data_IF_669107993276
#
_entry.id   IF_669107993276
#
_cell.length_a   1.000
_cell.length_b   1.000
_cell.length_c   1.000
_cell.angle_alpha   90.00
_cell.angle_beta   90.00
_cell.angle_gamma   90.00
#
_symmetry.space_group_name_H-M   'P 1'
#
loop_
_entity.id
_entity.type
_entity.pdbx_description
1 polymer ?
#
# COMPACT_ATOMS: atom_id res chain seq x y z
N UNK A 1 5.34 19.55 -21.68
CA UNK A 1 4.47 20.49 -20.54
C UNK A 1 3.63 19.99 -19.58
N UNK A 2 3.93 19.82 -18.13
CA UNK A 2 2.75 19.69 -17.37
C UNK A 2 3.25 18.41 -16.16
N UNK A 3 4.41 19.49 -15.65
CA UNK A 3 5.38 18.79 -14.49
C UNK A 3 5.08 19.69 -13.38
N UNK A 4 4.78 20.92 -13.88
CA UNK A 4 4.45 21.37 -12.82
C UNK A 4 3.02 22.10 -11.99
N UNK A 5 2.29 20.93 -12.17
CA UNK A 5 1.05 20.60 -11.67
C UNK A 5 1.27 19.80 -10.11
N UNK A 6 2.25 18.57 -9.85
CA UNK A 6 2.40 17.89 -9.40
C UNK A 6 3.21 18.08 -7.58
N UNK A 7 3.94 19.41 -8.67
CA UNK A 7 4.91 20.03 -7.13
C UNK A 7 4.16 20.65 -6.26
N UNK A 8 3.01 21.49 -7.21
CA UNK A 8 1.88 22.36 -6.45
C UNK A 8 1.27 21.75 -5.25
N UNK A 9 0.90 20.62 -5.77
CA UNK A 9 0.09 19.60 -4.52
C UNK A 9 0.60 19.33 -3.74
N UNK A 10 2.40 18.83 -4.09
CA UNK A 10 2.92 18.27 -2.97
C UNK A 10 3.25 19.77 -2.03
N UNK A 11 3.44 20.69 -2.35
CA UNK A 11 3.85 22.11 -1.30
C UNK A 11 2.22 22.57 -1.05
N UNK A 12 1.10 22.27 -1.37
CA UNK A 12 -0.21 22.48 -0.72
C UNK A 12 -0.53 21.80 0.36
N UNK A 13 0.04 20.53 -0.22
CA UNK A 13 0.26 19.03 1.47
C UNK A 13 1.01 19.77 2.53
N UNK A 14 2.13 19.90 2.09
CA UNK A 14 3.43 20.77 3.49
C UNK A 14 2.67 22.54 3.80
N UNK A 15 1.60 22.80 3.27
CA UNK A 15 1.21 24.14 3.77
C UNK A 15 0.21 23.86 4.87
N UNK A 16 -0.59 22.84 4.38
CA UNK A 16 -1.07 22.60 5.67
C UNK A 16 -0.85 21.64 7.30
N UNK A 17 0.37 21.57 6.88
CA UNK A 17 0.88 21.20 8.19
C UNK A 17 1.47 22.52 9.51
N UNK A 18 0.99 23.39 8.91
CA UNK A 18 1.76 24.99 9.55
C UNK A 18 0.55 24.64 11.15
N UNK A 19 -0.69 23.96 11.33
CA UNK A 19 -1.32 23.95 12.44
C UNK A 19 -1.64 22.52 13.47
N UNK A 20 -0.81 21.54 12.76
CA UNK A 20 -0.83 20.16 13.57
C UNK A 20 0.20 19.80 14.26
N UNK A 21 -0.27 19.00 15.07
CA UNK A 21 0.94 18.59 16.18
C UNK A 21 2.64 18.16 15.09
N UNK A 22 3.32 18.24 16.12
CA UNK A 22 4.30 17.37 15.06
C UNK A 22 3.95 15.94 14.55
N UNK A 23 4.12 15.48 13.27
CA UNK A 23 3.99 14.40 12.54
C UNK A 23 4.86 13.78 13.23
N UNK A 24 3.92 12.15 13.40
CA UNK A 24 4.34 11.14 13.87
C UNK A 24 4.71 10.12 12.94
N UNK A 25 6.43 9.77 13.18
CA UNK A 25 7.00 8.73 12.02
C UNK A 25 6.44 7.16 12.55
N UNK A 26 6.53 6.63 11.61
CA UNK A 26 6.12 4.92 12.03
C UNK A 26 6.24 3.76 10.65
N UNK A 27 6.79 2.81 11.40
CA UNK A 27 7.09 1.48 10.48
C UNK A 27 5.79 0.69 10.46
N UNK A 28 5.52 -0.37 9.18
CA UNK A 28 4.64 -1.78 9.60
C UNK A 28 5.24 -2.67 8.83
N UNK A 29 5.46 -3.83 9.16
CA UNK A 29 5.25 -4.94 8.64
C UNK A 29 3.46 -5.62 8.38
N UNK A 30 3.77 -6.04 6.99
CA UNK A 30 2.60 -6.78 6.07
C UNK A 30 2.26 -7.77 5.80
N UNK A 31 1.71 -8.28 5.57
CA UNK A 31 0.99 -10.09 5.11
C UNK A 31 -0.17 -9.24 4.00
N UNK A 32 0.46 -9.41 2.92
CA UNK A 32 -0.07 -9.57 1.73
C UNK A 32 -0.98 -10.81 1.28
N UNK A 33 -1.82 -10.68 1.11
CA UNK A 33 -3.10 -11.97 0.74
C UNK A 33 -3.68 -11.64 -0.60
N UNK A 34 -3.13 -12.05 -1.56
CA UNK A 34 -3.46 -11.90 -3.18
C UNK A 34 -4.94 -12.12 -2.82
N UNK A 35 -5.48 -11.75 -4.56
CA UNK A 35 -7.03 -12.18 -4.20
C UNK A 35 -7.06 -11.82 -5.96
N UNK A 36 -8.18 -11.95 -6.70
CA UNK A 36 -8.48 -12.33 -8.28
C UNK A 36 -7.80 -12.84 -9.05
N UNK A 37 -7.24 -12.00 -10.04
CA UNK A 37 -6.13 -12.07 -10.94
C UNK A 37 -5.13 -12.51 -10.39
N UNK A 38 -4.33 -11.80 -9.39
CA UNK A 38 -3.22 -11.73 -8.52
C UNK A 38 -3.10 -12.96 -7.75
N UNK A 39 -4.38 -13.26 -7.80
CA UNK A 39 -4.64 -14.46 -6.84
C UNK A 39 -3.59 -15.81 -7.61
N UNK A 40 -4.45 -15.60 -8.82
CA UNK A 40 -3.94 -17.17 -9.64
C UNK A 40 -2.43 -16.94 -10.20
N UNK A 41 -2.39 -15.85 -10.53
CA UNK A 41 -0.28 -15.12 -11.28
C UNK A 41 0.51 -15.81 -9.80
N UNK A 42 0.48 -15.84 -8.71
CA UNK A 42 0.99 -16.28 -7.48
C UNK A 42 0.74 -17.37 -7.01
N UNK A 43 -0.19 -18.70 -7.34
CA UNK A 43 -0.26 -19.36 -6.74
C UNK A 43 -0.98 -19.43 -5.45
N UNK A 44 -1.67 -18.45 -5.34
CA UNK A 44 -2.89 -18.04 -3.69
C UNK A 44 -1.51 -17.50 -2.61
N UNK A 45 -0.42 -17.84 -3.08
CA UNK A 45 0.82 -17.33 -1.87
C UNK A 45 0.83 -16.61 -1.40
N UNK A 46 0.40 -15.91 0.11
CA UNK A 46 0.93 -14.50 0.65
C UNK A 46 2.11 -13.79 1.03
N UNK A 47 2.59 -12.68 0.78
CA UNK A 47 3.50 -12.60 0.50
C UNK A 47 4.18 -11.26 1.88
N UNK A 48 5.14 -11.51 2.66
CA UNK A 48 5.56 -9.82 3.25
C UNK A 48 5.67 -9.16 2.00
N UNK A 49 5.61 -7.88 3.48
CA UNK A 49 5.61 -6.72 2.78
C UNK A 49 5.91 -5.93 4.30
N UNK A 50 6.78 -4.42 3.77
CA UNK A 50 7.05 -3.39 5.06
C UNK A 50 6.98 -2.25 4.34
N UNK A 51 6.43 -1.18 5.31
CA UNK A 51 6.24 0.37 4.89
C UNK A 51 6.58 0.94 6.19
N UNK A 52 7.06 2.22 5.22
CA UNK A 52 7.14 3.31 6.41
C UNK A 52 6.11 4.72 6.20
N UNK A 53 5.69 4.95 6.97
CA UNK A 53 4.30 6.24 7.02
C UNK A 53 4.77 7.57 7.89
N UNK A 54 4.47 8.62 7.62
CA UNK A 54 3.87 9.78 8.39
C UNK A 54 2.62 9.95 9.24
N UNK A 55 2.14 10.19 10.14
CA UNK A 55 0.97 11.15 10.53
C UNK A 55 0.98 12.00 11.04
N UNK A 56 -0.10 12.95 10.33
CA UNK A 56 -0.50 14.23 10.79
C UNK A 56 -1.92 14.22 11.24
N UNK A 57 -2.23 14.70 12.57
CA UNK A 57 -3.49 15.17 13.00
C UNK A 57 -4.21 16.63 12.43
N UNK A 58 -5.21 16.13 12.23
CA UNK A 58 -6.22 17.32 11.73
C UNK A 58 -7.18 17.94 12.76
N UNK A 59 -7.02 16.58 13.85
CA UNK A 59 -8.04 17.20 14.82
C UNK A 59 -9.71 16.39 15.09
N UNK A 60 -10.08 16.30 16.13
CA UNK A 60 -11.22 15.29 15.84
C UNK A 60 -11.11 13.89 15.89
N UNK A 61 -10.28 13.19 16.00
CA UNK A 61 -10.07 12.17 15.02
C UNK A 61 -9.64 11.54 13.61
N UNK A 62 -9.36 13.16 12.68
CA UNK A 62 -8.92 12.47 11.34
C UNK A 62 -7.24 12.78 11.43
N UNK A 63 -7.06 12.11 10.47
CA UNK A 63 -5.33 11.92 10.31
C UNK A 63 -5.29 11.58 8.70
N UNK A 64 -4.20 12.52 8.21
CA UNK A 64 -3.42 12.42 7.12
C UNK A 64 -2.20 11.47 7.24
N UNK A 65 -2.10 10.73 6.38
CA UNK A 65 -1.03 9.29 6.47
C UNK A 65 -0.37 8.94 4.94
N UNK A 66 0.79 9.89 4.75
CA UNK A 66 1.41 9.30 3.68
C UNK A 66 2.43 8.28 3.82
N UNK A 67 2.34 7.48 2.67
CA UNK A 67 3.01 6.10 3.52
C UNK A 67 3.89 5.63 1.89
N UNK A 68 4.69 5.08 1.93
CA UNK A 68 5.79 4.05 1.28
C UNK A 68 5.77 2.62 1.68
N UNK A 69 5.27 1.32 0.51
CA UNK A 69 5.16 0.44 1.12
C UNK A 69 5.70 -0.47 0.06
N UNK A 70 6.66 -1.51 0.40
CA UNK A 70 7.09 -2.49 -0.51
C UNK A 70 6.30 -3.71 -0.24
N UNK A 71 6.27 -4.83 -0.95
CA UNK A 71 5.63 -5.92 -1.17
C UNK A 71 5.98 -7.00 -1.77
N UNK A 72 6.20 -7.96 -1.36
CA UNK A 72 6.88 -9.30 -2.16
C UNK A 72 5.93 -10.71 -2.20
N UNK A 73 5.69 -11.03 -3.30
CA UNK A 73 4.56 -12.20 -3.76
C UNK A 73 5.62 -13.12 -3.85
N UNK A 74 5.84 -14.66 -3.20
CA UNK A 74 6.64 -15.62 -3.18
C UNK A 74 6.33 -15.89 -4.94
N UNK A 75 7.42 -16.89 -5.09
CA UNK A 75 7.44 -17.63 -6.38
C UNK A 75 6.74 -18.42 -6.84
N UNK A 76 5.85 -18.52 -7.31
CA UNK A 76 4.78 -19.47 -7.97
C UNK A 76 5.37 -20.44 -8.86
N UNK A 77 5.10 -21.63 -8.59
CA UNK A 77 5.62 -22.38 -9.86
C UNK A 77 4.58 -23.54 -10.29
N UNK A 78 4.12 -23.11 -12.37
CA UNK A 78 3.70 -23.74 -12.65
C UNK A 78 4.04 -24.74 -13.60
N UNK A 79 4.07 -26.30 -13.55
CA UNK A 79 5.07 -26.82 -14.32
C UNK A 79 6.42 -26.33 -14.16
N UNK A 80 7.13 -25.95 -15.40
CA UNK A 80 8.25 -25.16 -15.74
C UNK A 80 8.50 -23.96 -15.37
N UNK A 81 7.27 -22.98 -15.51
CA UNK A 81 7.28 -21.52 -15.39
C UNK A 81 7.22 -21.19 -13.79
N UNK A 82 8.36 -20.26 -13.49
CA UNK A 82 8.23 -19.28 -12.49
C UNK A 82 7.58 -18.21 -12.13
N UNK A 83 6.67 -17.80 -11.55
CA UNK A 83 6.16 -16.25 -11.73
C UNK A 83 6.28 -15.64 -10.34
N UNK A 84 6.88 -14.64 -10.27
CA UNK A 84 7.16 -13.95 -9.13
C UNK A 84 6.42 -12.03 -9.25
N UNK A 85 6.07 -11.74 -7.95
CA UNK A 85 5.38 -10.72 -8.25
C UNK A 85 5.79 -9.45 -6.88
N UNK A 86 5.94 -8.29 -7.37
CA UNK A 86 6.83 -6.72 -6.34
C UNK A 86 6.24 -5.73 -6.41
N UNK A 87 6.04 -5.20 -5.43
CA UNK A 87 5.46 -3.86 -5.79
C UNK A 87 6.11 -2.92 -4.75
N UNK A 88 5.99 -1.69 -5.34
CA UNK A 88 6.55 -0.51 -4.78
C UNK A 88 5.34 0.29 -4.34
N UNK A 89 4.73 0.97 -3.41
CA UNK A 89 3.71 1.97 -3.68
C UNK A 89 3.77 3.21 -2.95
N UNK A 90 3.81 4.21 -3.37
CA UNK A 90 3.73 5.65 -2.68
C UNK A 90 2.24 5.89 -2.69
N UNK A 91 2.00 6.58 -1.91
CA UNK A 91 0.51 6.86 -1.61
C UNK A 91 -0.32 7.60 -0.03
N UNK A 92 -1.35 8.07 0.19
CA UNK A 92 -1.54 8.85 1.01
C UNK A 92 -2.73 8.19 1.45
N UNK A 93 -3.04 7.70 2.96
CA UNK A 93 -4.23 7.51 3.36
C UNK A 93 -4.54 8.71 4.24
N UNK A 94 -6.27 8.78 3.87
CA UNK A 94 -6.92 9.23 5.19
C UNK A 94 -7.76 8.12 6.51
N UNK A 95 -7.27 8.61 7.31
CA UNK A 95 -8.10 7.81 8.80
C UNK A 95 -8.80 8.56 9.43
N UNK A 96 -10.28 7.81 9.92
CA UNK A 96 -11.17 8.56 10.82
C UNK A 96 -11.21 7.10 11.92
N UNK A 97 -10.68 7.88 13.31
CA UNK A 97 -10.92 7.42 14.66
C UNK A 97 -12.26 7.69 15.46
N UNK A 98 -13.02 6.89 15.13
CA UNK A 98 -14.37 7.06 15.40
C UNK A 98 -14.56 7.53 16.99
N UNK A 99 -14.03 7.18 17.71
CA UNK A 99 -13.80 7.94 19.08
C UNK A 99 -13.61 9.09 19.12
N UNK A 100 -13.02 9.97 18.07
CA UNK A 100 -12.67 11.47 18.21
C UNK A 100 -10.99 11.58 18.30
N UNK A 101 -10.50 10.58 18.83
CA UNK A 101 -8.69 10.60 19.10
C UNK A 101 -8.00 10.09 18.51
N UNK A 102 -6.23 10.04 18.61
CA UNK A 102 -5.75 9.06 17.62
C UNK A 102 -5.57 7.64 18.80
N UNK A 103 -6.90 6.70 18.72
CA UNK A 103 -6.81 5.75 19.26
C UNK A 103 -8.11 4.98 19.07
N UNK A 104 -8.04 3.83 19.14
CA UNK A 104 -9.12 2.51 19.07
C UNK A 104 -9.24 2.76 17.73
N UNK A 105 -10.54 2.20 17.48
CA UNK A 105 -10.76 2.07 15.70
C UNK A 105 -10.97 3.35 14.78
N UNK A 106 -10.20 2.70 13.84
CA UNK A 106 -10.11 3.52 12.69
C UNK A 106 -10.77 3.05 11.38
N UNK A 107 -11.37 3.79 10.50
CA UNK A 107 -11.18 3.85 8.91
C UNK A 107 -10.65 4.10 8.56
N UNK A 108 -10.11 3.48 7.34
CA UNK A 108 -9.30 4.11 6.56
C UNK A 108 -9.17 4.01 5.19
N UNK A 109 -9.21 4.94 4.39
CA UNK A 109 -9.31 5.06 2.78
C UNK A 109 -7.61 5.59 2.22
N UNK A 110 -7.50 5.10 1.06
CA UNK A 110 -6.71 5.92 0.20
C UNK A 110 -6.12 5.93 -1.27
N UNK A 111 -5.45 6.62 -1.74
CA UNK A 111 -4.62 6.64 -2.93
C UNK A 111 -3.20 6.20 -3.16
N UNK A 112 -3.28 5.46 -3.99
CA UNK A 112 -1.63 5.32 -4.40
C UNK A 112 -1.22 5.54 -5.56
N UNK A 113 -0.13 5.38 -5.93
CA UNK A 113 0.82 5.13 -7.14
C UNK A 113 2.06 3.89 -7.02
N UNK A 114 1.50 2.47 -8.05
CA UNK A 114 1.54 1.25 -7.08
C UNK A 114 2.60 1.18 -8.49
N UNK A 115 3.70 1.34 -8.48
CA UNK A 115 4.89 -0.17 -9.44
C UNK A 115 4.65 -1.09 -9.01
N UNK A 116 4.35 -1.89 -10.22
CA UNK A 116 4.38 -3.50 -9.94
C UNK A 116 5.60 -4.20 -11.31
N UNK A 117 6.28 -5.57 -10.84
CA UNK A 117 6.78 -6.02 -11.41
C UNK A 117 6.84 -7.58 -11.45
N UNK A 118 6.78 -7.73 -12.88
CA UNK A 118 5.69 -8.89 -12.66
C UNK A 118 7.26 -9.88 -13.60
N UNK A 119 7.58 -10.80 -13.01
CA UNK A 119 8.64 -12.20 -13.53
C UNK A 119 7.88 -12.94 -13.96
N UNK A 120 8.33 -13.18 -14.64
CA UNK A 120 8.54 -14.93 -15.26
C UNK A 120 9.37 -15.61 -16.12
N UNK A 121 10.12 -16.73 -15.85
CA UNK A 121 11.45 -17.03 -15.41
C UNK A 121 10.89 -18.61 -16.01
N UNK A 122 11.82 -18.88 -16.83
CA UNK A 122 12.12 -20.86 -17.03
C UNK A 122 10.64 -21.23 -18.11
N UNK A 123 10.17 -20.23 -19.14
CA UNK A 123 9.24 -20.72 -19.70
C UNK A 123 10.03 -21.22 -21.37
N UNK A 124 9.84 -22.63 -21.85
CA UNK A 124 10.37 -23.34 -22.88
C UNK A 124 10.72 -22.36 -23.71
N UNK A 125 11.78 -22.10 -24.50
CA UNK A 125 12.22 -21.43 -25.51
C UNK A 125 11.84 -19.97 -25.88
N UNK A 126 11.23 -19.20 -24.29
CA UNK A 126 10.89 -17.70 -24.09
C UNK A 126 11.92 -17.58 -22.95
N UNK A 127 13.37 -16.62 -23.32
CA UNK A 127 13.67 -15.80 -22.05
C UNK A 127 13.40 -14.90 -21.53
N UNK A 128 14.01 -15.04 -20.07
CA UNK A 128 13.26 -14.65 -18.94
C UNK A 128 12.61 -13.33 -19.27
N UNK A 129 11.62 -13.33 -18.80
CA UNK A 129 10.69 -11.41 -19.21
C UNK A 129 10.44 -10.96 -18.07
N UNK A 130 10.52 -9.79 -17.84
CA UNK A 130 10.16 -8.99 -16.56
C UNK A 130 9.06 -7.50 -16.70
N UNK A 131 8.00 -7.72 -16.42
CA UNK A 131 7.04 -6.62 -16.96
C UNK A 131 6.91 -5.52 -16.11
N UNK A 132 7.32 -4.40 -16.22
CA UNK A 132 7.20 -3.57 -15.37
C UNK A 132 5.76 -2.34 -15.86
N UNK A 133 5.14 -1.93 -15.04
CA UNK A 133 3.82 -0.97 -14.94
C UNK A 133 3.68 -0.45 -13.88
N UNK A 134 2.87 1.05 -13.58
CA UNK A 134 2.94 2.03 -12.78
C UNK A 134 1.64 2.49 -13.05
N UNK A 135 0.84 2.09 -11.66
CA UNK A 135 -0.47 2.13 -12.24
C UNK A 135 -1.02 2.66 -10.74
N UNK A 136 -2.45 3.47 -10.83
CA UNK A 136 -3.33 4.39 -9.79
C UNK A 136 -3.75 2.82 -8.63
N UNK A 137 -3.72 3.32 -7.25
CA UNK A 137 -4.56 2.21 -6.67
C UNK A 137 -5.28 3.25 -5.59
N UNK A 138 -6.21 2.34 -5.35
CA UNK A 138 -7.43 2.57 -4.50
C UNK A 138 -7.33 1.54 -3.12
N UNK A 139 -6.96 2.25 -2.10
CA UNK A 139 -7.68 1.29 -0.89
C UNK A 139 -8.15 2.05 0.09
N UNK A 140 -8.90 0.90 0.86
CA UNK A 140 -9.89 0.77 2.14
C UNK A 140 -9.81 -0.30 2.87
N UNK A 141 -9.93 0.23 4.71
CA UNK A 141 -9.45 -0.79 5.39
C UNK A 141 -10.31 -0.44 6.53
N UNK A 142 -9.73 -0.95 7.73
CA UNK A 142 -10.17 -0.79 9.29
C UNK A 142 -8.89 -1.24 10.01
N UNK A 143 -9.18 -0.53 10.92
CA UNK A 143 -7.51 -0.59 11.87
C UNK A 143 -7.89 -0.17 13.74
N UNK A 144 -6.71 -1.07 14.10
CA UNK A 144 -7.23 -0.56 16.09
C UNK A 144 -5.99 -0.22 16.29
N UNK A 145 -5.88 1.37 16.48
CA UNK A 145 -4.30 1.85 17.52
C UNK A 145 -5.00 1.51 18.91
N UNK A 146 -4.29 0.76 19.03
CA UNK A 146 -4.09 -0.27 20.26
C UNK A 146 -3.54 1.15 21.87
N UNK A 147 -2.31 2.10 21.56
CA UNK A 147 -1.85 2.61 22.14
C UNK A 147 -1.21 4.19 20.99
N UNK A 148 -0.20 5.09 21.66
CA UNK A 148 0.40 6.23 21.18
C UNK A 148 1.15 5.13 19.92
N UNK A 149 1.88 4.15 20.25
CA UNK A 149 2.64 3.46 19.66
C UNK A 149 2.25 2.37 18.74
N UNK A 150 1.39 1.26 18.93
CA UNK A 150 1.38 -0.05 18.15
C UNK A 150 -0.54 0.30 17.82
N UNK A 151 -0.18 -0.13 16.65
CA UNK A 151 -1.93 -0.53 15.98
C UNK A 151 -1.41 -1.84 15.10
N UNK A 152 -3.08 -2.00 14.57
CA UNK A 152 -3.41 -3.00 13.27
C UNK A 152 -4.10 -2.57 12.68
N UNK A 153 -3.64 -3.01 11.33
CA UNK A 153 -4.53 -3.35 10.01
C UNK A 153 -4.78 -3.44 9.14
N UNK A 154 -6.31 -3.76 8.86
CA UNK A 154 -6.27 -4.64 7.77
C UNK A 154 -7.08 -3.91 6.80
N UNK A 155 -6.53 -3.88 5.38
CA UNK A 155 -6.81 -2.97 4.00
C UNK A 155 -6.94 -4.09 2.69
N UNK A 156 -8.11 -3.85 2.01
CA UNK A 156 -8.52 -3.89 0.79
C UNK A 156 -7.33 -3.18 -0.07
N UNK A 157 -6.54 -3.71 -1.01
CA UNK A 157 -5.45 -2.37 -1.76
C UNK A 157 -6.47 -3.05 -3.91
N UNK A 158 -6.23 -2.22 -4.01
CA UNK A 158 -7.35 -2.44 -5.74
C UNK A 158 -6.10 -1.76 -6.76
N UNK A 159 -5.90 -2.19 -7.34
CA UNK A 159 -5.00 -1.40 -8.55
C UNK A 159 -5.39 -2.39 -9.99
N UNK A 160 -6.04 -1.74 -11.34
CA UNK A 160 -6.36 -2.37 -12.43
C UNK A 160 -4.69 -2.45 -13.53
N UNK A 161 -4.26 -3.47 -13.59
CA UNK A 161 -3.10 -3.39 -14.21
C UNK A 161 -3.25 -3.03 -15.99
N UNK A 162 -3.78 -3.80 -16.59
CA UNK A 162 -4.33 -3.46 -18.24
C UNK A 162 -5.68 -3.70 -18.19
N UNK A 163 -6.33 -3.67 -19.63
CA UNK A 163 -7.49 -4.31 -19.84
C UNK A 163 -7.96 -5.89 -19.68
N UNK A 164 -8.37 -6.04 -18.34
CA UNK A 164 -8.50 -7.23 -17.63
C UNK A 164 -8.05 -7.78 -16.90
N UNK A 165 -6.83 -7.63 -16.07
CA UNK A 165 -6.32 -7.76 -15.30
C UNK A 165 -6.12 -6.80 -13.95
N UNK A 166 -6.77 -7.32 -12.96
CA UNK A 166 -6.69 -6.59 -11.93
C UNK A 166 -5.93 -6.85 -10.42
N UNK A 167 -5.14 -6.38 -10.34
CA UNK A 167 -4.54 -6.76 -9.10
C UNK A 167 -5.19 -6.56 -7.74
N UNK A 168 -5.35 -7.09 -6.89
CA UNK A 168 -6.13 -7.07 -5.68
C UNK A 168 -5.60 -7.70 -4.52
N UNK A 169 -5.41 -7.02 -3.65
CA UNK A 169 -4.94 -7.65 -2.38
C UNK A 169 -5.72 -7.52 -0.94
N UNK A 170 -5.79 -8.34 -0.41
CA UNK A 170 -6.13 -7.86 1.22
C UNK A 170 -4.44 -8.11 1.69
N UNK A 171 -4.36 -6.67 2.50
CA UNK A 171 -3.38 -6.91 3.57
C UNK A 171 -3.64 -6.57 4.99
N UNK A 172 -3.08 -7.19 5.69
CA UNK A 172 -3.16 -7.21 6.88
C UNK A 172 -1.54 -6.92 7.75
N UNK A 173 -1.69 -5.28 9.02
CA UNK A 173 -0.53 -4.85 9.31
C UNK A 173 -0.60 -5.06 10.90
N UNK A 174 0.86 -4.74 10.95
CA UNK A 174 1.28 -4.31 12.16
C UNK A 174 2.17 -2.97 12.32
N UNK A 175 1.22 -1.99 12.74
CA UNK A 175 2.36 -0.78 13.21
C UNK A 175 3.06 -0.18 14.38
N UNK A 176 4.23 0.39 14.17
CA UNK A 176 4.87 1.10 15.48
C UNK A 176 5.53 2.55 15.23
N UNK A 177 4.54 3.49 15.51
CA UNK A 177 5.32 5.00 15.82
C UNK A 177 5.86 5.46 16.64
N UNK A 178 6.76 6.30 16.25
CA UNK A 178 7.26 6.66 17.37
C UNK A 178 7.70 8.29 17.15
#
# INVERSE_FOLDING_TARGET
MKTSSLITAVLAAAALSLQAEAPRYGVQGLVNIPLGDLKEYVDSKPGPGFGVHGTFDLGDGHMLRPRLDYSLYPEASFATIKQTATTLSLGGDYLYFIAGKPEGLYLTTGLAVVRWSLQQKDVPGVPDTTHNTTKFGLAAGVGYQWNATVGTEARWLHSSLSSGFKADAMQAGFTVRF
#
